data_IF_068365229625
#
_entry.id   IF_068365229625
#
_cell.length_a   1.000
_cell.length_b   1.000
_cell.length_c   1.000
_cell.angle_alpha   90.00
_cell.angle_beta   90.00
_cell.angle_gamma   90.00
#
_symmetry.space_group_name_H-M   'P 1'
#
loop_
_entity.id
_entity.type
_entity.pdbx_description
1 polymer ?
#
# COMPACT_ATOMS: atom_id res chain seq x y z
N UNK A 1 8.10 16.42 0.13
CA UNK A 1 7.98 17.63 -0.65
C UNK A 1 8.82 17.09 -2.40
N UNK A 2 10.35 17.21 -2.20
CA UNK A 2 11.02 17.13 -3.04
C UNK A 2 10.79 15.06 -3.48
N UNK A 3 10.45 14.38 -2.80
CA UNK A 3 9.83 12.92 -2.98
C UNK A 3 8.94 12.77 -3.86
N UNK A 4 7.47 13.76 -3.74
CA UNK A 4 6.55 13.63 -4.57
C UNK A 4 6.63 14.13 -5.54
N UNK A 5 7.54 15.43 -6.02
CA UNK A 5 7.78 15.99 -7.05
C UNK A 5 8.53 15.04 -8.13
N UNK A 6 9.89 14.19 -7.28
CA UNK A 6 10.62 13.50 -8.08
C UNK A 6 9.82 12.23 -8.84
N UNK A 7 8.39 11.62 -7.95
CA UNK A 7 7.74 10.66 -8.03
C UNK A 7 6.48 10.83 -9.34
N UNK A 8 6.64 12.48 -9.28
CA UNK A 8 5.12 12.47 -10.05
C UNK A 8 6.11 12.96 -11.22
N UNK A 9 7.21 13.48 -11.09
CA UNK A 9 7.77 13.47 -12.58
C UNK A 9 7.87 11.92 -13.58
N UNK A 10 8.17 10.97 -12.62
CA UNK A 10 8.13 9.50 -13.55
C UNK A 10 7.71 9.50 -14.76
N UNK A 11 7.57 8.84 -15.73
CA UNK A 11 6.91 8.77 -16.84
C UNK A 11 5.78 7.34 -16.10
N UNK A 12 4.17 7.79 -16.59
CA UNK A 12 3.28 6.53 -15.99
C UNK A 12 3.68 5.13 -16.53
N UNK A 13 3.65 4.34 -15.81
CA UNK A 13 3.52 2.95 -16.03
C UNK A 13 2.90 2.67 -17.20
N UNK A 14 2.75 1.83 -18.14
CA UNK A 14 1.92 1.81 -19.23
C UNK A 14 0.90 0.84 -18.61
N UNK A 15 0.01 0.61 -19.79
CA UNK A 15 -1.47 -0.43 -19.36
C UNK A 15 -1.15 -2.13 -19.45
N UNK A 16 0.34 -2.08 -20.18
CA UNK A 16 0.69 -3.59 -20.77
C UNK A 16 2.31 -3.28 -20.07
N UNK A 17 2.70 -4.55 -19.11
CA UNK A 17 4.10 -4.95 -19.42
C UNK A 17 4.32 -5.41 -20.39
N UNK A 18 4.37 -5.24 -21.63
CA UNK A 18 5.20 -6.12 -22.88
C UNK A 18 5.42 -4.65 -23.47
N UNK A 19 4.75 -3.27 -22.96
CA UNK A 19 5.45 -2.16 -23.58
C UNK A 19 5.91 -1.45 -22.89
N UNK A 20 6.44 -1.92 -21.41
CA UNK A 20 7.32 -1.58 -20.65
C UNK A 20 8.69 -1.67 -20.84
N UNK A 21 9.67 -0.07 -20.81
CA UNK A 21 11.08 -0.18 -21.17
C UNK A 21 11.50 -0.69 -19.78
N UNK A 22 12.94 -1.04 -19.84
CA UNK A 22 13.48 -0.74 -18.12
C UNK A 22 13.43 0.39 -17.92
N UNK A 23 13.24 0.89 -16.86
CA UNK A 23 13.05 2.41 -16.05
C UNK A 23 12.47 2.20 -15.25
N UNK A 24 12.38 4.02 -14.20
CA UNK A 24 11.15 3.40 -13.41
C UNK A 24 9.93 4.30 -13.57
N UNK A 25 9.30 4.29 -13.10
CA UNK A 25 7.41 4.40 -13.40
C UNK A 25 7.06 4.53 -12.23
N UNK A 26 5.92 5.89 -12.89
CA UNK A 26 4.80 6.27 -11.79
C UNK A 26 3.76 5.50 -11.96
N UNK A 27 3.05 4.92 -10.78
CA UNK A 27 1.73 4.38 -11.26
C UNK A 27 0.78 5.47 -10.25
N UNK A 28 -0.53 5.33 -10.64
CA UNK A 28 -0.88 6.61 -10.13
C UNK A 28 -2.32 6.16 -10.77
N UNK A 29 -3.28 6.20 -9.22
CA UNK A 29 -4.76 5.73 -8.99
C UNK A 29 -4.93 7.36 -9.07
N UNK A 30 -6.17 8.09 -9.95
CA UNK A 30 -7.73 9.17 -9.64
C UNK A 30 -8.00 8.68 -8.77
N UNK A 31 -8.78 7.52 -8.41
CA UNK A 31 -9.84 7.00 -7.70
C UNK A 31 -9.51 7.47 -6.04
N UNK A 32 -10.63 7.52 -5.19
CA UNK A 32 -10.60 7.63 -3.83
C UNK A 32 -11.34 6.78 -3.58
N UNK A 33 -10.54 5.90 -2.21
CA UNK A 33 -10.31 4.95 -1.24
C UNK A 33 -11.02 5.53 -0.13
N UNK A 34 -12.34 4.51 0.37
CA UNK A 34 -12.60 5.11 2.14
C UNK A 34 -13.03 3.43 2.80
N UNK A 35 -12.32 3.49 3.77
CA UNK A 35 -12.56 2.42 4.59
C UNK A 35 -12.75 2.75 5.96
N UNK A 36 -13.86 1.83 6.89
CA UNK A 36 -14.02 2.07 8.00
C UNK A 36 -14.59 1.03 8.86
N UNK A 37 -14.32 0.93 9.99
CA UNK A 37 -14.47 -0.10 11.18
C UNK A 37 -15.14 0.08 12.25
N UNK A 38 -16.46 -0.35 12.13
CA UNK A 38 -17.59 -0.43 13.07
C UNK A 38 -17.55 -1.21 14.96
N UNK A 39 -15.99 -1.83 14.58
CA UNK A 39 -15.81 -2.56 15.70
C UNK A 39 -14.35 -3.00 16.26
N UNK A 40 -13.69 -4.16 16.63
CA UNK A 40 -12.35 -4.46 17.18
C UNK A 40 -12.15 -4.95 15.53
N UNK A 41 -12.68 -5.45 14.47
CA UNK A 41 -12.24 -6.22 13.66
C UNK A 41 -11.42 -5.31 12.53
N UNK A 42 -10.59 -6.22 11.92
CA UNK A 42 -9.87 -5.37 11.01
C UNK A 42 -10.85 -5.90 10.10
N UNK A 43 -10.91 -3.99 8.89
CA UNK A 43 -10.87 -4.14 7.52
C UNK A 43 -10.50 -3.41 6.90
N UNK A 44 -10.05 -3.69 5.58
CA UNK A 44 -9.14 -3.75 4.51
C UNK A 44 -9.86 -3.90 3.32
N UNK A 45 -9.24 -2.57 2.43
CA UNK A 45 -9.66 -2.91 1.30
C UNK A 45 -8.47 -2.51 -0.14
N UNK A 46 -8.54 -3.48 -1.17
CA UNK A 46 -7.41 -3.12 -1.65
C UNK A 46 -7.05 -2.01 -2.96
N UNK A 47 -6.53 -0.92 -2.56
CA UNK A 47 -6.86 0.41 -3.09
C UNK A 47 -5.65 0.56 -4.44
N UNK A 48 -4.69 -0.18 -4.56
CA UNK A 48 -3.75 -0.37 -6.24
C UNK A 48 -2.69 -1.68 -6.19
N UNK A 49 -2.33 -1.73 -7.21
CA UNK A 49 -1.40 -2.87 -7.78
C UNK A 49 -0.16 -2.40 -7.99
N UNK A 50 0.44 -1.58 -7.27
CA UNK A 50 2.24 -1.70 -7.20
C UNK A 50 2.69 -0.61 -6.43
N UNK A 51 3.95 -0.39 -6.48
CA UNK A 51 4.70 0.55 -5.41
C UNK A 51 4.24 1.77 -4.98
N UNK A 52 4.46 2.27 -3.44
CA UNK A 52 2.78 3.17 -3.19
C UNK A 52 4.06 5.00 -2.75
N UNK A 53 3.55 6.10 -3.11
CA UNK A 53 3.25 6.76 -2.02
C UNK A 53 1.81 7.75 -1.96
N UNK A 54 1.80 7.66 -0.90
CA UNK A 54 0.49 7.71 -0.54
C UNK A 54 0.28 9.45 0.46
N UNK A 55 -1.19 9.85 0.42
CA UNK A 55 -0.87 11.55 0.74
C UNK A 55 -2.29 10.44 1.94
N UNK A 56 -2.83 10.39 3.00
CA UNK A 56 -3.93 9.74 3.95
C UNK A 56 -3.88 10.56 4.96
N UNK A 57 -4.80 10.31 6.08
CA UNK A 57 -4.85 10.99 7.36
C UNK A 57 -5.81 10.35 7.84
N UNK A 58 -5.69 9.89 9.44
CA UNK A 58 -6.11 9.26 10.39
C UNK A 58 -7.72 9.21 10.59
N UNK A 59 -8.25 7.93 11.03
CA UNK A 59 -9.40 7.98 11.77
C UNK A 59 -10.28 8.49 12.37
N UNK A 60 -9.32 10.32 12.44
CA UNK A 60 -10.29 10.75 13.21
C UNK A 60 -10.03 10.92 14.75
N UNK A 61 -11.27 10.75 15.18
CA UNK A 61 -11.79 10.98 17.01
C UNK A 61 -11.62 9.64 17.36
N UNK A 62 -10.06 9.30 18.33
CA UNK A 62 -9.83 8.39 19.12
C UNK A 62 -9.92 8.50 20.32
N UNK A 63 -10.85 8.18 21.31
CA UNK A 63 -11.02 7.58 22.87
C UNK A 63 -10.44 7.31 23.45
N UNK A 64 -9.49 6.31 22.92
CA UNK A 64 -8.14 5.96 23.80
C UNK A 64 -6.92 5.85 23.19
N UNK A 65 -5.89 6.72 23.53
CA UNK A 65 -4.74 7.31 22.77
C UNK A 65 -3.65 6.28 23.15
N UNK A 66 -4.08 5.71 24.56
CA UNK A 66 -2.67 4.10 25.05
C UNK A 66 -2.66 3.33 24.02
N UNK A 67 -4.35 3.04 23.40
CA UNK A 67 -4.34 1.81 22.79
C UNK A 67 -3.62 2.41 20.85
N UNK A 68 -3.36 3.06 20.87
CA UNK A 68 -2.66 2.98 19.76
C UNK A 68 -2.99 3.84 18.32
N UNK A 69 -2.71 4.08 17.08
CA UNK A 69 -3.01 3.95 15.84
C UNK A 69 -3.59 2.85 15.18
N UNK A 70 -5.18 2.68 14.48
CA UNK A 70 -5.74 2.02 14.13
C UNK A 70 -5.89 1.98 12.85
N UNK A 71 -5.37 3.04 12.14
CA UNK A 71 -4.83 3.26 10.81
C UNK A 71 -3.44 2.97 10.25
N UNK A 72 -3.74 2.34 8.74
CA UNK A 72 -2.01 1.79 8.33
C UNK A 72 -2.14 1.74 6.67
N UNK A 73 -1.35 1.24 6.11
CA UNK A 73 -1.12 0.87 4.86
C UNK A 73 -0.66 -0.54 4.85
N UNK A 74 -0.84 -1.07 4.15
CA UNK A 74 0.20 -2.89 3.87
C UNK A 74 0.25 -2.64 2.62
N UNK A 75 1.45 -3.51 2.31
CA UNK A 75 1.57 -4.04 0.95
C UNK A 75 1.49 -5.75 1.24
N UNK A 76 0.81 -6.21 -0.20
CA UNK A 76 0.44 -7.88 -0.45
C UNK A 76 0.91 -7.87 -1.00
N UNK A 77 1.03 -9.34 -1.11
CA UNK A 77 1.25 -10.29 -2.72
C UNK A 77 -0.16 -10.93 -2.69
N UNK A 78 -0.48 -10.78 -3.77
CA UNK A 78 -1.84 -11.52 -4.20
C UNK A 78 -1.34 -12.46 -5.41
N UNK A 79 -2.28 -14.08 -5.41
CA UNK A 79 -1.99 -14.75 -6.44
C UNK A 79 -1.84 -14.26 -7.50
N UNK A 80 -3.09 -13.38 -7.95
CA UNK A 80 -3.00 -12.93 -9.25
C UNK A 80 -3.78 -12.05 -9.44
N UNK A 81 -4.06 -11.30 -10.59
CA UNK A 81 -4.65 -9.81 -10.91
C UNK A 81 -6.16 -10.13 -10.78
N UNK A 82 -7.11 -11.18 -10.49
CA UNK A 82 -8.75 -11.55 -9.99
C UNK A 82 -8.62 -11.36 -8.18
N UNK A 83 -7.69 -12.15 -7.63
CA UNK A 83 -7.63 -12.29 -6.26
C UNK A 83 -8.04 -10.58 -5.36
N UNK A 84 -8.40 -10.98 -4.22
CA UNK A 84 -9.51 -9.78 -3.59
C UNK A 84 -8.55 -9.96 -2.13
N UNK A 85 -7.80 -11.28 -1.77
CA UNK A 85 -7.08 -11.28 -0.47
C UNK A 85 -5.57 -11.76 -0.83
N UNK A 86 -4.92 -11.35 0.11
CA UNK A 86 -3.55 -11.40 -0.23
C UNK A 86 -3.22 -13.31 0.20
N UNK A 87 -2.29 -13.64 -0.70
CA UNK A 87 -1.66 -15.18 -0.76
C UNK A 87 -1.44 -15.42 0.48
N UNK A 88 -1.46 -16.71 0.80
CA UNK A 88 -0.95 -17.53 2.26
C UNK A 88 0.47 -18.75 1.79
N UNK A 89 1.29 -18.51 2.26
CA UNK A 89 2.46 -19.62 1.77
C UNK A 89 2.62 -19.89 3.14
N UNK A 90 3.08 -21.19 3.43
CA UNK A 90 3.49 -21.87 4.68
C UNK A 90 2.73 -21.64 6.35
N UNK A 91 1.21 -21.49 5.86
CA UNK A 91 0.30 -20.91 6.98
C UNK A 91 0.42 -19.19 7.16
N UNK A 92 1.26 -18.51 6.58
CA UNK A 92 1.59 -16.94 6.61
C UNK A 92 1.37 -16.37 5.72
N UNK A 93 0.20 -14.92 5.60
CA UNK A 93 -0.28 -14.20 5.09
C UNK A 93 0.72 -13.28 4.28
N UNK A 94 1.18 -13.10 3.18
CA UNK A 94 2.18 -12.30 2.90
C UNK A 94 2.02 -11.01 2.52
N UNK A 95 1.98 -10.05 3.90
CA UNK A 95 1.34 -8.87 3.72
C UNK A 95 1.95 -8.16 4.88
N UNK A 96 2.42 -7.29 4.51
CA UNK A 96 3.71 -6.06 5.22
C UNK A 96 3.21 -4.68 5.84
N UNK A 97 3.17 -4.72 6.98
CA UNK A 97 3.23 -2.99 6.97
C UNK A 97 3.91 -2.08 6.33
N UNK A 98 3.09 -1.10 5.65
CA UNK A 98 4.16 0.07 5.25
C UNK A 98 4.33 1.02 6.25
N UNK A 99 3.31 1.78 6.87
CA UNK A 99 3.99 2.63 7.35
C UNK A 99 2.19 2.87 8.58
N UNK A 100 2.16 3.32 9.77
CA UNK A 100 0.73 3.82 10.34
C UNK A 100 0.59 5.52 9.93
N UNK A 101 -0.87 5.68 10.00
CA UNK A 101 -1.29 7.13 9.68
C UNK A 101 -0.54 8.18 11.06
N UNK A 102 -0.96 9.37 10.69
CA UNK A 102 -0.81 10.49 11.72
C UNK A 102 -1.68 10.19 12.73
N UNK A 103 -2.02 9.84 13.59
CA UNK A 103 -2.86 9.73 14.92
C UNK A 103 -3.22 11.15 15.05
N UNK A 104 -4.84 11.33 14.95
CA UNK A 104 -5.61 13.02 15.94
C UNK A 104 -5.22 13.55 14.59
N UNK A 105 -4.89 13.35 13.11
CA UNK A 105 -5.11 14.56 12.28
C UNK A 105 -5.86 14.46 11.55
N UNK A 106 -6.44 15.46 11.09
CA UNK A 106 -7.53 15.84 9.81
C UNK A 106 -6.66 16.26 8.61
N UNK A 107 -5.82 16.86 8.74
CA UNK A 107 -4.93 17.06 7.96
C UNK A 107 -4.66 15.52 6.98
N UNK A 108 -4.78 15.73 5.61
CA UNK A 108 -4.00 15.09 4.94
C UNK A 108 -2.28 15.20 4.94
N UNK A 109 -1.58 14.37 5.53
CA UNK A 109 -0.22 14.48 5.17
C UNK A 109 0.29 13.03 4.79
N UNK A 110 1.74 13.49 4.05
CA UNK A 110 2.48 12.68 2.99
C UNK A 110 3.07 11.56 3.87
N UNK A 111 3.54 10.65 4.25
CA UNK A 111 4.13 9.72 5.01
C UNK A 111 5.15 8.48 4.10
N UNK A 112 6.18 8.49 4.45
CA UNK A 112 7.40 7.85 4.02
C UNK A 112 6.67 6.48 4.61
N UNK A 113 6.73 5.58 3.14
CA UNK A 113 6.26 3.88 3.19
C UNK A 113 7.78 3.36 3.72
N UNK A 114 7.59 2.04 4.64
CA UNK A 114 9.35 0.95 4.55
C UNK A 114 9.63 0.81 3.36
N UNK A 115 11.00 0.94 3.02
CA UNK A 115 11.95 0.94 2.27
C UNK A 115 12.02 -1.10 2.31
N UNK A 116 11.97 -1.49 0.93
CA UNK A 116 12.11 -3.07 1.44
C UNK A 116 13.56 -3.40 0.54
N UNK A 117 14.54 -4.06 1.42
CA UNK A 117 15.64 -4.00 0.91
C UNK A 117 15.10 -5.35 0.18
N UNK A 118 16.24 -5.33 -1.15
CA UNK A 118 15.93 -6.50 -2.55
C UNK A 118 16.18 -8.26 -1.57
N UNK A 119 16.42 -8.48 -0.32
CA UNK A 119 16.40 -9.72 0.26
C UNK A 119 15.45 -9.36 1.09
N UNK A 120 14.30 -8.81 0.80
CA UNK A 120 12.92 -9.01 1.94
C UNK A 120 12.15 -9.77 1.13
N UNK A 121 11.09 -9.85 1.96
CA UNK A 121 10.22 -11.47 1.59
C UNK A 121 9.35 -11.02 0.66
N UNK A 122 9.13 -9.71 0.38
CA UNK A 122 7.97 -9.44 -0.70
C UNK A 122 8.46 -9.39 -2.28
N UNK A 123 10.00 -9.60 -2.03
CA UNK A 123 10.69 -9.49 -3.58
C UNK A 123 11.15 -11.31 -3.49
N UNK A 124 11.21 -12.14 -2.30
CA UNK A 124 11.77 -13.31 -2.74
C UNK A 124 10.80 -14.41 -1.99
N UNK A 125 9.86 -13.82 -2.19
CA UNK A 125 7.80 -14.95 -2.31
C UNK A 125 7.54 -14.55 -3.51
N UNK A 126 8.13 -13.18 -4.13
CA UNK A 126 7.04 -12.87 -5.35
C UNK A 126 6.87 -14.25 -6.70
N UNK A 127 6.23 -14.19 -7.10
CA UNK A 127 6.20 -15.49 -8.05
C UNK A 127 5.58 -14.90 -9.64
N UNK A 128 5.94 -15.67 -10.52
CA UNK A 128 4.93 -15.47 -11.72
C UNK A 128 3.71 -14.77 -11.32
N UNK A 129 2.95 -14.42 -11.94
CA UNK A 129 1.87 -13.95 -11.96
C UNK A 129 1.01 -13.40 -11.12
N UNK A 130 2.08 -13.38 -9.73
CA UNK A 130 1.59 -12.65 -8.55
C UNK A 130 1.31 -11.23 -8.50
N UNK A 131 0.62 -10.17 -8.09
CA UNK A 131 0.60 -8.70 -8.04
C UNK A 131 0.79 -8.40 -6.57
N UNK A 132 1.31 -7.37 -6.94
CA UNK A 132 1.11 -6.27 -5.22
C UNK A 132 0.91 -5.38 -5.25
N UNK A 133 -0.10 -5.59 -3.76
CA UNK A 133 -0.81 -4.67 -3.74
C UNK A 133 -0.83 -4.18 -2.68
N UNK A 134 -1.61 -3.15 -2.31
CA UNK A 134 -2.13 -2.05 -1.21
C UNK A 134 -3.21 -2.07 -0.69
N UNK A 135 -3.25 -2.15 0.45
CA UNK A 135 -4.79 -2.02 0.98
C UNK A 135 -4.96 -1.67 2.37
#
# INVERSE_FOLDING_TARGET
>A
MEALKNAEALPTYPSSSVNALDGRYGIRSAERGYVESHGSDIESNIWFKTPLITESHDQGWCSNRVNGNWTWFEISILENANATEPRVKDDVQLTWESHKNQLKSKAFVQLEGTLFPDDHGIFRLLEEQNVIAVR
#
